data_IF_584033869432
#
_entry.id   IF_584033869432
#
_cell.length_a   1.000
_cell.length_b   1.000
_cell.length_c   1.000
_cell.angle_alpha   90.00
_cell.angle_beta   90.00
_cell.angle_gamma   90.00
#
_symmetry.space_group_name_H-M   'P 1'
#
loop_
_entity.id
_entity.type
_entity.pdbx_description
1 polymer ?
#
# COMPACT_ATOMS: atom_id res chain seq x y z
N UNK A 1 25.86 -5.59 17.19
CA UNK A 1 27.02 -5.27 15.93
C UNK A 1 26.07 -4.10 15.40
N UNK A 2 26.93 -3.27 14.53
CA UNK A 2 26.79 -2.53 13.81
C UNK A 2 26.57 -2.92 11.96
N UNK A 3 26.92 -4.02 11.96
CA UNK A 3 26.75 -4.44 10.23
C UNK A 3 26.32 -5.79 10.44
N UNK A 4 25.82 -6.44 9.63
CA UNK A 4 26.12 -8.18 9.16
C UNK A 4 26.25 -8.05 7.78
N UNK A 5 27.54 -8.60 7.38
CA UNK A 5 27.97 -9.12 5.97
C UNK A 5 27.08 -10.20 5.74
N UNK A 6 26.19 -10.02 4.55
CA UNK A 6 25.44 -10.85 3.46
C UNK A 6 25.86 -11.42 1.78
N UNK A 7 25.80 -12.60 1.87
CA UNK A 7 26.21 -12.78 0.84
C UNK A 7 25.24 -13.19 0.30
N UNK A 8 24.62 -12.44 -1.06
CA UNK A 8 23.70 -12.30 -2.30
C UNK A 8 23.70 -13.48 -3.66
N UNK A 9 23.47 -14.72 -2.98
CA UNK A 9 22.90 -15.76 -3.94
C UNK A 9 24.56 -16.06 -4.72
N UNK A 10 24.41 -16.44 -6.10
CA UNK A 10 25.64 -16.49 -6.95
C UNK A 10 26.63 -15.66 -7.44
N UNK A 11 26.41 -14.02 -7.15
CA UNK A 11 27.26 -13.06 -6.75
C UNK A 11 28.09 -13.07 -5.60
N UNK A 12 29.32 -13.57 -5.72
CA UNK A 12 30.33 -13.03 -5.08
C UNK A 12 30.69 -11.42 -4.30
N UNK A 13 29.86 -11.07 -4.38
CA UNK A 13 29.65 -9.44 -3.79
C UNK A 13 28.91 -9.69 -1.95
N UNK A 14 29.90 -9.14 -1.14
CA UNK A 14 29.10 -9.42 0.15
C UNK A 14 28.22 -7.69 0.22
N UNK A 15 27.41 -7.55 0.93
CA UNK A 15 26.50 -6.27 0.77
C UNK A 15 26.37 -6.26 2.62
N UNK A 16 27.09 -5.26 3.52
CA UNK A 16 26.87 -4.42 4.27
C UNK A 16 25.46 -4.66 4.46
N UNK A 17 24.96 -5.17 6.00
CA UNK A 17 23.52 -4.60 6.42
C UNK A 17 23.52 -4.34 7.84
N UNK A 18 22.64 -2.82 7.73
CA UNK A 18 22.69 -2.10 9.06
C UNK A 18 21.55 -2.21 9.55
N UNK A 19 21.16 -2.08 10.40
CA UNK A 19 19.60 -2.31 11.52
C UNK A 19 19.70 -1.24 12.06
N UNK A 20 18.43 -0.43 12.01
CA UNK A 20 17.89 0.66 13.32
C UNK A 20 16.21 0.15 13.58
N UNK A 21 16.47 0.47 14.76
CA UNK A 21 14.56 0.87 15.21
C UNK A 21 13.65 1.71 14.99
N UNK A 22 12.51 1.64 14.20
CA UNK A 22 11.81 2.31 14.05
C UNK A 22 9.81 1.87 14.68
N UNK A 23 9.26 2.51 14.90
CA UNK A 23 7.69 2.63 15.25
C UNK A 23 6.74 2.48 14.01
N UNK A 24 6.91 0.95 13.44
CA UNK A 24 5.86 0.30 12.67
C UNK A 24 4.51 0.72 13.03
N UNK A 25 4.24 0.46 14.17
CA UNK A 25 2.81 1.11 15.00
C UNK A 25 2.09 2.29 14.62
N UNK A 26 3.47 3.28 14.35
CA UNK A 26 3.34 4.71 14.40
C UNK A 26 4.04 5.77 12.92
N UNK A 27 4.05 4.83 12.37
CA UNK A 27 4.67 5.54 11.10
C UNK A 27 4.44 7.01 10.73
N UNK A 28 3.48 7.90 11.16
CA UNK A 28 3.01 9.38 11.11
C UNK A 28 4.35 9.93 12.29
N UNK A 29 4.78 9.28 13.11
CA UNK A 29 5.94 9.85 13.96
C UNK A 29 7.08 9.81 14.05
N UNK A 30 7.61 11.36 13.91
CA UNK A 30 9.20 11.32 14.01
C UNK A 30 10.10 11.27 15.15
N UNK A 31 11.08 9.89 14.68
CA UNK A 31 12.17 10.38 16.00
C UNK A 31 13.22 10.87 15.42
N UNK A 32 13.42 11.66 16.40
CA UNK A 32 15.07 12.04 16.15
C UNK A 32 16.18 11.07 16.76
N UNK A 33 15.76 10.17 17.53
CA UNK A 33 16.99 8.76 17.58
C UNK A 33 17.25 8.63 16.57
N UNK A 34 16.68 8.27 15.42
CA UNK A 34 16.70 7.77 14.47
C UNK A 34 18.09 8.55 13.39
N UNK A 35 18.34 9.79 13.90
CA UNK A 35 19.16 10.89 13.19
C UNK A 35 20.42 10.39 13.50
N UNK A 36 20.81 9.92 15.10
CA UNK A 36 22.14 9.58 15.79
C UNK A 36 22.26 8.18 14.89
N UNK A 37 21.38 7.08 14.91
CA UNK A 37 21.72 5.72 14.39
C UNK A 37 22.06 5.90 12.57
N UNK A 38 21.69 6.80 12.14
CA UNK A 38 22.04 7.03 10.40
C UNK A 38 23.46 7.64 10.54
N UNK A 39 23.84 8.29 10.96
CA UNK A 39 25.10 8.96 11.05
C UNK A 39 26.07 8.23 11.76
N UNK A 40 25.86 7.36 12.52
CA UNK A 40 26.98 5.99 12.66
C UNK A 40 26.86 5.27 11.61
N UNK A 41 25.84 4.63 10.61
CA UNK A 41 25.60 4.00 9.68
C UNK A 41 26.38 5.25 8.58
N UNK A 42 25.97 6.15 8.44
CA UNK A 42 27.04 6.87 7.33
C UNK A 42 28.63 6.98 7.76
N UNK A 43 28.96 7.18 8.50
CA UNK A 43 30.01 7.48 9.11
C UNK A 43 31.01 5.76 8.71
N UNK A 44 30.41 4.85 9.34
CA UNK A 44 31.07 3.52 9.18
C UNK A 44 31.15 3.07 7.26
N UNK A 45 29.83 3.33 6.81
CA UNK A 45 30.14 2.88 5.48
C UNK A 45 30.59 4.19 4.69
N UNK A 46 30.28 4.83 4.77
CA UNK A 46 30.79 6.31 3.88
C UNK A 46 30.47 6.53 2.23
N UNK A 47 29.24 6.47 2.37
CA UNK A 47 28.61 6.14 0.70
C UNK A 47 28.48 7.08 -0.39
N UNK A 48 29.06 6.63 -1.14
CA UNK A 48 29.15 8.10 -2.32
C UNK A 48 27.85 8.66 -3.03
N UNK A 49 27.22 7.22 -2.43
CA UNK A 49 24.89 7.84 -2.95
C UNK A 49 24.45 7.02 -2.30
N UNK A 50 23.28 7.69 -1.70
CA UNK A 50 22.13 7.36 -0.66
C UNK A 50 20.77 7.81 -2.05
N UNK A 51 19.80 5.76 -1.78
CA UNK A 51 18.76 5.85 -2.72
C UNK A 51 17.79 5.29 -1.22
N UNK A 52 17.20 5.87 -1.09
CA UNK A 52 16.12 5.48 -0.29
C UNK A 52 14.38 5.33 -0.89
N UNK A 53 13.84 4.19 -0.34
CA UNK A 53 12.79 3.57 -1.02
C UNK A 53 11.78 4.00 0.01
N UNK A 54 10.75 4.97 -1.02
CA UNK A 54 9.16 5.06 -0.62
C UNK A 54 9.60 6.55 0.55
N UNK A 55 8.39 6.90 0.63
CA UNK A 55 8.40 8.15 1.18
C UNK A 55 7.29 8.01 2.37
N UNK A 56 6.65 7.17 2.81
CA UNK A 56 6.05 6.57 3.41
C UNK A 56 6.37 6.73 5.05
N UNK A 57 7.21 6.76 5.43
CA UNK A 57 8.07 5.95 6.82
C UNK A 57 9.29 7.87 6.88
N UNK A 58 9.15 7.84 8.12
CA UNK A 58 9.59 8.99 8.53
C UNK A 58 11.32 8.51 8.37
N UNK A 59 12.40 7.46 8.42
CA UNK A 59 13.09 6.58 8.80
C UNK A 59 14.23 7.47 7.26
N UNK A 60 13.59 7.87 5.89
CA UNK A 60 13.59 8.35 4.84
C UNK A 60 14.36 9.73 5.27
N UNK A 61 13.42 9.98 5.89
CA UNK A 61 13.86 12.09 6.23
C UNK A 61 15.14 12.14 7.38
N UNK A 62 14.81 11.21 8.14
CA UNK A 62 15.95 11.18 9.22
C UNK A 62 17.27 10.80 8.69
N UNK A 63 17.41 10.00 7.65
CA UNK A 63 18.69 9.70 6.87
C UNK A 63 18.93 11.07 6.13
N UNK A 64 18.35 11.74 5.54
CA UNK A 64 18.46 12.76 4.34
C UNK A 64 19.21 13.39 4.87
N UNK A 65 18.31 14.11 6.14
CA UNK A 65 18.75 15.08 6.63
C UNK A 65 19.77 15.30 7.69
N UNK A 66 20.36 13.67 7.64
CA UNK A 66 21.86 13.78 8.34
C UNK A 66 22.93 13.71 7.56
N UNK A 67 22.58 13.01 6.29
CA UNK A 67 23.97 12.85 4.80
C UNK A 67 23.83 14.38 4.34
N UNK A 68 22.87 15.01 4.73
CA UNK A 68 22.77 16.33 4.07
C UNK A 68 23.75 17.06 2.92
N UNK A 69 23.94 16.20 2.14
CA UNK A 69 23.96 15.96 0.50
C UNK A 69 23.18 15.47 -0.73
N UNK A 70 21.79 16.68 -0.60
CA UNK A 70 21.02 16.64 -1.67
C UNK A 70 21.37 16.11 -3.31
N UNK A 71 22.64 16.44 -3.89
CA UNK A 71 22.94 16.11 -5.16
C UNK A 71 23.55 14.50 -5.13
N UNK A 72 23.34 13.87 -3.84
CA UNK A 72 24.07 12.53 -3.58
C UNK A 72 22.63 11.83 -3.07
N UNK A 73 21.66 12.34 -2.93
CA UNK A 73 20.40 11.59 -2.60
C UNK A 73 19.03 11.16 -3.56
N UNK A 74 18.88 9.98 -3.63
CA UNK A 74 18.10 9.78 -4.04
C UNK A 74 16.52 9.22 -3.84
N UNK A 75 15.21 9.45 -4.24
CA UNK A 75 14.50 8.54 -3.57
C UNK A 75 13.19 8.25 -4.38
N UNK A 76 12.92 7.01 -4.51
CA UNK A 76 12.58 6.31 -4.59
C UNK A 76 10.67 6.34 -4.87
N UNK A 77 10.08 6.94 -5.13
CA UNK A 77 8.51 7.22 -5.08
C UNK A 77 8.13 5.91 -4.73
N UNK A 78 7.04 5.58 -4.04
CA UNK A 78 6.13 4.67 -4.37
C UNK A 78 4.44 4.60 -4.07
N UNK A 79 4.27 5.40 -3.13
CA UNK A 79 2.84 5.95 -3.08
C UNK A 79 3.24 7.54 -2.55
N UNK A 80 2.12 8.07 -2.29
CA UNK A 80 2.38 9.70 -2.11
C UNK A 80 1.29 10.01 -0.72
N UNK A 81 1.83 10.28 0.29
CA UNK A 81 1.43 9.88 1.50
C UNK A 81 0.21 11.06 1.89
N UNK A 82 0.79 12.70 0.70
CA UNK A 82 -0.46 13.74 0.84
C UNK A 82 -1.69 13.32 0.10
N UNK A 83 -1.60 12.57 -1.43
CA UNK A 83 -2.30 12.03 -2.08
C UNK A 83 -3.24 11.07 -1.11
N UNK A 84 -2.51 9.98 -0.74
CA UNK A 84 -3.08 9.18 0.21
C UNK A 84 -4.63 9.92 1.32
N UNK A 85 -3.51 11.01 1.68
CA UNK A 85 -4.65 11.91 2.66
C UNK A 85 -5.74 12.20 2.68
N UNK A 86 -5.80 13.02 1.14
CA UNK A 86 -6.85 13.58 0.60
C UNK A 86 -7.71 12.68 -0.19
N UNK A 87 -7.45 11.98 -0.51
CA UNK A 87 -8.33 10.77 -0.82
C UNK A 87 -9.25 9.84 -0.05
N UNK A 88 -8.51 9.91 1.07
CA UNK A 88 -8.40 8.71 2.60
C UNK A 88 -9.75 8.23 2.49
N UNK A 89 -11.05 9.00 2.39
CA UNK A 89 -12.40 8.73 2.89
C UNK A 89 -13.03 8.63 1.33
N UNK A 90 -12.57 8.20 0.54
CA UNK A 90 -12.89 7.60 -0.69
C UNK A 90 -14.18 7.34 -0.84
N UNK A 91 -14.77 9.01 -0.95
CA UNK A 91 -16.78 9.24 -1.13
C UNK A 91 -17.00 8.41 -0.01
N UNK A 92 -16.59 7.77 1.04
CA UNK A 92 -17.68 6.91 2.06
C UNK A 92 -18.56 8.54 2.95
N UNK A 93 -19.50 8.18 2.59
CA UNK A 93 -20.96 8.58 3.67
C UNK A 93 -20.32 9.17 4.73
N UNK A 94 -21.12 10.81 5.09
CA UNK A 94 -20.30 11.35 6.12
C UNK A 94 -20.69 10.94 7.51
N UNK A 95 -22.15 10.24 7.45
CA UNK A 95 -22.30 8.97 8.75
C UNK A 95 -20.96 8.09 9.20
N UNK A 96 -20.81 7.75 7.98
CA UNK A 96 -19.53 6.47 7.84
C UNK A 96 -18.19 6.82 8.13
N UNK A 97 -17.85 8.01 7.79
CA UNK A 97 -16.66 9.17 8.01
C UNK A 97 -16.42 9.18 9.60
N UNK A 98 -17.28 9.53 10.17
CA UNK A 98 -17.49 10.27 11.63
C UNK A 98 -17.61 9.06 12.42
N UNK A 99 -18.06 7.67 11.87
CA UNK A 99 -18.33 6.47 13.10
C UNK A 99 -17.40 6.00 13.80
N UNK A 100 -17.48 5.52 14.65
CA UNK A 100 -16.15 4.80 15.99
C UNK A 100 -16.97 3.82 16.13
N UNK A 101 -15.93 2.56 16.03
CA UNK A 101 -16.79 1.04 16.87
C UNK A 101 -15.37 1.68 19.00
N UNK A 102 -15.87 0.66 19.50
CA UNK A 102 -15.32 0.46 20.64
C UNK A 102 -13.97 0.34 20.37
N UNK A 103 -13.73 -0.76 19.22
CA UNK A 103 -12.34 -0.88 18.70
C UNK A 103 -11.39 0.29 18.48
N UNK A 104 -12.69 0.81 17.74
CA UNK A 104 -11.52 2.33 16.83
C UNK A 104 -11.26 3.67 18.33
N UNK A 105 -12.43 3.50 19.17
CA UNK A 105 -11.84 4.54 20.69
C UNK A 105 -10.65 3.94 21.14
N UNK A 106 -10.72 2.36 21.42
CA UNK A 106 -9.19 1.97 22.45
C UNK A 106 -8.01 1.92 21.40
N UNK A 107 -7.98 1.88 20.22
CA UNK A 107 -6.49 2.10 19.44
C UNK A 107 -6.14 3.08 18.99
N UNK A 108 -7.64 4.15 19.05
CA UNK A 108 -7.28 5.69 18.41
C UNK A 108 -7.23 5.07 16.57
N UNK A 109 -7.88 4.78 16.46
CA UNK A 109 -7.54 4.27 14.70
C UNK A 109 -8.89 4.13 13.88
N UNK A 110 -9.69 5.39 14.40
CA UNK A 110 -10.89 5.44 13.30
C UNK A 110 -10.65 6.28 11.69
N UNK A 111 -11.41 6.25 11.31
CA UNK A 111 -11.47 6.41 9.50
C UNK A 111 -10.70 7.75 9.51
N UNK A 112 -11.42 9.02 10.34
CA UNK A 112 -10.88 10.41 10.66
C UNK A 112 -9.40 10.16 11.00
N UNK A 113 -8.98 9.34 11.76
CA UNK A 113 -7.84 9.36 12.76
C UNK A 113 -6.34 8.59 11.32
N UNK A 114 -6.93 7.99 11.14
CA UNK A 114 -6.28 7.31 10.53
C UNK A 114 -5.84 8.32 8.61
N UNK A 115 -6.72 9.27 8.34
CA UNK A 115 -6.47 10.26 7.41
C UNK A 115 -5.26 11.17 7.99
N UNK A 116 -5.85 11.30 9.41
CA UNK A 116 -4.52 12.47 9.90
C UNK A 116 -3.42 11.99 10.11
N UNK A 117 -3.49 10.64 10.65
CA UNK A 117 -1.64 10.06 9.99
C UNK A 117 -1.27 10.42 8.95
N UNK A 118 -1.76 10.15 7.40
CA UNK A 118 -1.57 10.34 6.80
C UNK A 118 -1.19 11.61 6.25
N UNK A 119 -1.91 12.70 6.65
CA UNK A 119 -1.18 14.30 7.01
C UNK A 119 -0.20 14.23 7.13
N UNK A 120 0.29 13.66 8.55
CA UNK A 120 0.91 13.59 9.30
C UNK A 120 2.27 13.07 8.68
N UNK A 121 2.47 11.53 7.94
CA UNK A 121 3.07 11.75 6.93
C UNK A 121 3.45 11.91 5.94
N UNK A 122 2.79 12.53 5.77
CA UNK A 122 2.33 13.88 4.09
C UNK A 122 3.56 14.90 4.37
N UNK A 123 3.31 15.43 5.88
CA UNK A 123 4.69 16.26 6.26
C UNK A 123 5.86 15.62 6.55
N UNK A 124 5.95 14.77 6.91
CA UNK A 124 7.29 14.22 6.29
C UNK A 124 7.98 13.83 5.49
N UNK A 125 6.96 13.43 4.11
CA UNK A 125 7.60 13.19 3.26
C UNK A 125 7.96 14.36 2.54
N UNK A 126 7.25 15.48 2.80
CA UNK A 126 7.45 16.92 1.97
C UNK A 126 8.70 17.42 2.80
N UNK A 127 8.96 17.13 4.11
CA UNK A 127 10.22 17.06 4.33
C UNK A 127 11.46 17.15 3.80
N UNK A 128 11.50 15.37 3.72
CA UNK A 128 11.83 14.93 2.54
C UNK A 128 12.34 14.89 1.60
N UNK A 129 11.45 15.59 0.63
CA UNK A 129 11.24 15.67 -0.72
C UNK A 129 12.15 17.33 -1.21
N UNK A 130 12.23 17.90 0.45
CA UNK A 130 12.41 19.42 0.55
C UNK A 130 14.44 19.22 0.60
N UNK A 131 14.39 18.21 0.95
CA UNK A 131 16.29 17.77 1.61
C UNK A 131 16.69 16.61 0.40
N UNK A 132 16.14 16.64 -0.57
CA UNK A 132 16.94 15.81 -1.79
C UNK A 132 17.06 16.72 -3.19
N UNK A 133 17.95 16.26 -3.66
CA UNK A 133 18.44 16.70 -5.25
C UNK A 133 17.50 16.01 -6.09
N UNK A 134 17.12 14.37 -6.12
CA UNK A 134 16.98 13.71 -7.02
C UNK A 134 15.36 12.49 -6.79
N UNK A 135 14.63 12.63 -7.43
CA UNK A 135 13.74 11.60 -7.25
C UNK A 135 13.68 10.24 -8.65
N UNK A 136 13.43 9.38 -8.40
CA UNK A 136 12.47 8.48 -9.14
C UNK A 136 10.74 7.95 -9.15
N UNK A 137 10.33 7.63 -10.09
CA UNK A 137 8.82 7.53 -10.27
C UNK A 137 8.93 6.91 -11.51
N UNK A 138 7.50 6.73 -11.69
CA UNK A 138 7.13 6.19 -12.84
C UNK A 138 5.44 6.17 -13.61
N UNK A 139 5.31 7.87 -12.79
CA UNK A 139 4.04 8.21 -13.87
C UNK A 139 3.90 9.86 -13.55
N UNK A 140 3.28 10.54 -14.59
CA UNK A 140 3.31 11.74 -14.09
C UNK A 140 2.39 12.20 -13.30
N UNK A 141 1.70 10.94 -12.72
CA UNK A 141 1.02 12.19 -11.24
C UNK A 141 2.36 12.38 -10.41
N UNK A 142 2.79 11.29 -9.80
CA UNK A 142 4.11 11.30 -8.87
C UNK A 142 5.07 12.25 -9.24
N UNK A 143 5.40 12.46 -10.63
CA UNK A 143 6.10 13.37 -10.89
C UNK A 143 5.55 14.73 -10.64
N UNK A 144 4.71 15.58 -10.92
CA UNK A 144 3.98 16.44 -11.33
C UNK A 144 4.02 16.91 -9.32
N UNK A 145 3.33 16.20 -8.57
CA UNK A 145 3.42 15.96 -6.86
C UNK A 145 4.61 16.76 -6.42
N UNK A 146 5.70 15.66 -6.82
CA UNK A 146 6.99 16.05 -6.41
C UNK A 146 7.46 17.17 -7.17
N UNK A 147 7.55 17.52 -8.07
CA UNK A 147 7.67 18.87 -8.71
C UNK A 147 7.22 19.96 -8.19
N UNK A 148 6.20 19.89 -8.04
CA UNK A 148 4.84 20.86 -6.91
C UNK A 148 5.72 21.41 -5.56
N UNK A 149 6.10 20.08 -4.76
CA UNK A 149 6.80 20.51 -3.45
C UNK A 149 7.90 20.88 -3.78
N UNK A 150 8.85 20.69 -4.62
CA UNK A 150 10.23 20.83 -4.74
C UNK A 150 10.72 21.37 -6.23
N UNK A 151 10.63 22.26 -6.58
CA UNK A 151 11.02 23.05 -8.25
C UNK A 151 11.85 22.40 -8.75
N UNK A 152 12.95 22.00 -7.28
CA UNK A 152 14.39 22.37 -7.81
C UNK A 152 14.77 20.42 -8.16
N UNK A 153 13.85 19.49 -7.90
CA UNK A 153 14.21 17.85 -8.18
C UNK A 153 14.50 17.90 -9.57
N UNK A 154 15.19 16.72 -9.89
CA UNK A 154 15.75 16.09 -10.68
C UNK A 154 14.87 14.72 -10.52
N UNK A 155 13.82 14.81 -12.12
CA UNK A 155 12.81 13.39 -12.13
C UNK A 155 13.70 12.82 -12.93
N UNK A 156 13.87 11.34 -11.97
CA UNK A 156 14.10 10.09 -13.19
C UNK A 156 12.86 9.20 -13.63
N UNK A 157 12.73 8.87 -14.49
CA UNK A 157 11.55 8.10 -14.25
C UNK A 157 12.22 6.43 -14.65
N UNK A 158 11.68 5.21 -13.54
CA UNK A 158 12.51 4.48 -13.09
C UNK A 158 10.94 3.24 -12.66
N UNK A 159 10.99 2.17 -13.61
CA UNK A 159 10.03 1.25 -13.50
C UNK A 159 11.12 0.43 -12.50
N UNK A 160 9.72 -0.28 -11.38
CA UNK A 160 10.34 -1.69 -11.20
C UNK A 160 10.07 -3.10 -11.74
N UNK A 161 11.01 -4.08 -11.12
CA UNK A 161 10.71 -5.59 -11.30
C UNK A 161 9.53 -5.81 -10.84
N UNK A 162 8.59 -6.82 -11.01
CA UNK A 162 7.77 -7.25 -10.39
C UNK A 162 8.14 -8.40 -9.89
N UNK A 163 7.59 -9.07 -8.56
CA UNK A 163 7.69 -10.32 -7.88
C UNK A 163 7.95 -11.35 -9.00
N UNK A 164 9.40 -12.69 -8.77
CA UNK A 164 9.59 -13.37 -10.07
C UNK A 164 8.55 -14.41 -10.55
N UNK A 165 7.55 -14.56 -9.71
CA UNK A 165 6.24 -15.36 -9.96
C UNK A 165 5.72 -14.97 -10.90
N UNK A 166 5.08 -13.39 -11.06
CA UNK A 166 4.14 -13.31 -12.14
C UNK A 166 4.79 -13.04 -13.64
N UNK A 167 6.37 -13.47 -13.66
CA UNK A 167 7.06 -13.51 -14.93
C UNK A 167 6.71 -14.70 -15.36
N UNK A 168 5.59 -15.55 -15.42
CA UNK A 168 5.94 -16.99 -15.72
C UNK A 168 4.35 -17.31 -15.26
N UNK A 169 3.32 -17.89 -16.68
CA UNK A 169 2.15 -18.43 -16.37
C UNK A 169 1.69 -17.46 -17.39
N UNK A 170 0.09 -17.92 -17.46
CA UNK A 170 -0.95 -16.88 -18.87
C UNK A 170 -2.08 -16.91 -17.92
N UNK A 171 -3.06 -16.16 -18.36
CA UNK A 171 -4.13 -16.04 -17.89
C UNK A 171 -5.43 -16.56 -19.43
N UNK A 172 -5.92 -17.62 -19.01
CA UNK A 172 -6.55 -18.45 -19.96
C UNK A 172 -8.19 -18.58 -19.42
N UNK A 173 -8.70 -17.86 -20.47
CA UNK A 173 -10.38 -17.69 -20.58
C UNK A 173 -11.30 -19.58 -19.70
N UNK A 174 -10.30 -20.30 -20.63
CA UNK A 174 -11.20 -21.56 -20.04
C UNK A 174 -10.88 -21.81 -18.65
N UNK A 175 -9.49 -21.38 -18.21
CA UNK A 175 -9.36 -22.16 -16.82
C UNK A 175 -9.68 -21.31 -15.86
N UNK A 176 -10.50 -20.47 -16.32
CA UNK A 176 -11.17 -19.10 -14.87
C UNK A 176 -12.48 -19.50 -14.28
N UNK A 177 -12.82 -19.35 -13.32
CA UNK A 177 -14.04 -19.79 -12.27
C UNK A 177 -14.86 -18.77 -12.72
N UNK A 178 -15.93 -19.33 -13.52
CA UNK A 178 -17.07 -18.37 -13.84
C UNK A 178 -17.69 -17.46 -12.76
N UNK A 179 -17.86 -15.79 -13.08
CA UNK A 179 -18.25 -15.09 -12.22
C UNK A 179 -16.97 -14.60 -11.09
N UNK A 180 -16.17 -15.51 -11.26
CA UNK A 180 -15.17 -14.83 -10.39
C UNK A 180 -14.25 -13.47 -10.33
N UNK A 181 -14.56 -12.47 -9.63
CA UNK A 181 -14.08 -10.96 -9.55
C UNK A 181 -12.72 -11.46 -8.32
N UNK A 182 -11.70 -11.16 -8.80
CA UNK A 182 -10.68 -10.66 -7.76
C UNK A 182 -10.23 -9.32 -7.39
N UNK A 183 -9.99 -8.97 -6.04
CA UNK A 183 -9.05 -7.72 -5.65
C UNK A 183 -8.21 -8.00 -5.02
N UNK A 184 -6.64 -7.19 -5.06
CA UNK A 184 -5.90 -7.71 -4.34
C UNK A 184 -5.73 -7.28 -2.84
N UNK A 185 -6.64 -6.75 -2.14
CA UNK A 185 -6.60 -5.79 -1.39
C UNK A 185 -8.18 -4.85 -0.95
N UNK A 186 -8.49 -4.87 0.42
CA UNK A 186 -9.92 -4.04 0.62
C UNK A 186 -10.22 -4.03 2.10
N UNK A 187 -9.15 -3.75 2.78
CA UNK A 187 -9.13 -3.37 4.33
C UNK A 187 -8.56 -1.93 5.07
N UNK A 188 -9.25 -1.32 4.36
CA UNK A 188 -8.91 0.20 4.73
C UNK A 188 -9.95 1.03 2.99
N UNK A 189 -10.59 2.67 3.61
CA UNK A 189 -11.36 3.10 2.27
C UNK A 189 -10.74 3.41 1.03
N UNK A 190 -9.75 3.66 1.38
CA UNK A 190 -8.51 4.39 0.07
C UNK A 190 -8.74 3.23 -1.19
N UNK A 191 -8.91 1.65 -0.74
CA UNK A 191 -8.74 0.30 -1.87
C UNK A 191 -9.90 -0.03 -1.94
N UNK A 192 -10.79 0.76 -1.43
CA UNK A 192 -12.54 1.11 -2.40
C UNK A 192 -13.03 -0.13 -2.51
N UNK A 193 -12.76 -1.29 -1.80
CA UNK A 193 -13.97 -2.20 -1.54
C UNK A 193 -15.39 -2.44 -1.40
N UNK A 194 -15.85 -0.50 -1.03
CA UNK A 194 -17.45 -0.42 -0.39
C UNK A 194 -17.94 -0.17 -2.27
N UNK A 195 -17.27 0.52 -3.18
CA UNK A 195 -16.88 0.49 -4.52
C UNK A 195 -17.91 -0.54 -5.53
N UNK A 196 -17.03 -1.71 -5.36
CA UNK A 196 -17.28 -2.94 -5.95
C UNK A 196 -18.21 -3.32 -5.56
N UNK A 197 -18.85 -3.48 -3.90
CA UNK A 197 -20.17 -3.64 -3.39
C UNK A 197 -20.85 -3.37 -3.32
N UNK A 198 -21.37 -1.90 -4.08
CA UNK A 198 -22.09 -1.25 -4.52
C UNK A 198 -22.48 -1.44 -5.75
N UNK A 199 -21.32 -1.60 -6.71
CA UNK A 199 -21.91 -2.11 -8.26
C UNK A 199 -21.99 -3.62 -8.13
N UNK A 200 -22.29 -4.08 -7.26
CA UNK A 200 -22.49 -6.13 -7.80
C UNK A 200 -23.88 -5.79 -7.74
N UNK A 201 -24.64 -4.88 -7.47
CA UNK A 201 -26.23 -4.90 -7.56
C UNK A 201 -26.60 -4.57 -9.22
N UNK A 202 -26.11 -4.27 -9.73
CA UNK A 202 -25.68 -3.93 -11.18
C UNK A 202 -25.46 -5.46 -11.96
N UNK A 203 -23.97 -5.95 -11.23
CA UNK A 203 -23.36 -6.58 -11.67
C UNK A 203 -24.00 -8.29 -11.90
N UNK A 204 -24.92 -8.49 -10.81
CA UNK A 204 -25.64 -10.00 -10.84
C UNK A 204 -26.65 -9.94 -11.39
N UNK A 205 -27.29 -8.68 -12.15
CA UNK A 205 -28.67 -8.45 -13.18
C UNK A 205 -28.33 -8.95 -14.96
N UNK A 206 -27.04 -9.04 -14.80
CA UNK A 206 -26.62 -9.21 -16.24
C UNK A 206 -25.32 -10.95 -15.65
N UNK A 207 -24.97 -11.46 -14.53
CA UNK A 207 -24.10 -12.25 -14.30
C UNK A 207 -24.31 -12.60 -12.89
N UNK A 208 -25.32 -13.40 -13.00
CA UNK A 208 -26.34 -13.72 -11.12
C UNK A 208 -24.91 -14.75 -10.86
N UNK A 209 -24.07 -15.77 -11.45
CA UNK A 209 -23.01 -16.10 -10.66
C UNK A 209 -21.82 -15.20 -10.22
N UNK A 210 -21.65 -13.82 -10.66
CA UNK A 210 -20.80 -13.25 -9.81
C UNK A 210 -20.47 -13.23 -8.46
N UNK A 211 -19.29 -13.49 -8.05
CA UNK A 211 -18.61 -13.40 -6.72
C UNK A 211 -17.19 -13.06 -6.58
N UNK A 212 -17.08 -12.60 -5.42
CA UNK A 212 -16.15 -11.69 -4.86
C UNK A 212 -14.67 -12.49 -4.37
N UNK A 213 -13.66 -12.45 -4.77
CA UNK A 213 -12.59 -13.03 -3.87
C UNK A 213 -11.68 -11.65 -3.02
N UNK A 214 -11.51 -11.59 -2.51
CA UNK A 214 -10.79 -10.63 -1.66
C UNK A 214 -9.31 -10.84 -0.87
N UNK A 215 -8.23 -10.73 -0.98
CA UNK A 215 -7.23 -10.77 -0.58
C UNK A 215 -6.86 -9.62 0.63
N UNK A 216 -5.71 -9.83 1.23
CA UNK A 216 -5.43 -8.95 2.49
C UNK A 216 -6.08 -8.95 4.04
N UNK A 217 -5.83 -8.33 5.10
CA UNK A 217 -6.40 -8.80 6.06
C UNK A 217 -7.64 -8.45 6.39
N UNK A 218 -8.85 -9.46 6.77
CA UNK A 218 -10.18 -9.77 6.89
C UNK A 218 -10.39 -7.77 8.04
N UNK A 219 -11.09 -7.27 7.24
CA UNK A 219 -11.83 -6.16 8.42
C UNK A 219 -13.16 -6.38 8.51
N UNK A 220 -13.71 -7.66 7.93
CA UNK A 220 -15.59 -8.08 8.10
C UNK A 220 -15.49 -8.63 9.25
N UNK A 221 -14.32 -8.73 10.06
CA UNK A 221 -14.40 -10.20 11.17
C UNK A 221 -14.68 -11.19 10.39
N UNK A 222 -14.35 -12.34 11.92
CA UNK A 222 -14.60 -13.75 11.67
C UNK A 222 -15.86 -14.06 12.29
N UNK A 223 -16.55 -14.89 12.01
CA UNK A 223 -17.78 -15.79 12.82
C UNK A 223 -17.74 -15.94 14.23
N UNK A 224 -18.46 -14.94 15.23
CA UNK A 224 -18.54 -15.08 16.45
C UNK A 224 -18.38 -14.01 17.31
N UNK A 225 -19.18 -14.04 18.33
CA UNK A 225 -19.87 -12.52 18.91
C UNK A 225 -17.89 -11.51 19.71
N UNK A 226 -17.03 -12.38 19.53
CA UNK A 226 -15.58 -11.88 20.05
C UNK A 226 -15.59 -11.26 18.98
N UNK A 227 -15.47 -11.43 17.88
CA UNK A 227 -14.58 -11.17 16.73
C UNK A 227 -16.20 -9.74 15.73
N UNK A 228 -17.31 -9.33 16.68
CA UNK A 228 -18.00 -8.41 16.10
C UNK A 228 -17.01 -6.99 17.00
N UNK A 229 -17.27 -7.68 17.93
CA UNK A 229 -16.57 -6.43 19.10
C UNK A 229 -14.80 -5.62 18.34
N UNK A 230 -14.71 -6.12 17.59
CA UNK A 230 -13.27 -6.26 16.89
C UNK A 230 -13.34 -5.57 16.03
N UNK A 231 -14.68 -5.07 15.14
CA UNK A 231 -14.83 -4.85 13.75
C UNK A 231 -14.26 -3.30 13.88
N UNK A 232 -13.55 -2.68 12.58
CA UNK A 232 -13.31 -1.16 12.75
C UNK A 232 -14.51 -0.58 12.23
N UNK A 233 -14.88 0.64 11.97
CA UNK A 233 -16.01 1.19 11.47
C UNK A 233 -16.19 1.04 9.69
N UNK A 234 -14.88 0.60 9.43
CA UNK A 234 -14.94 0.34 7.39
C UNK A 234 -15.24 -0.93 8.31
N UNK A 235 -14.77 -1.68 8.19
CA UNK A 235 -15.22 -2.99 8.52
C UNK A 235 -16.60 -3.31 8.46
N UNK A 236 -17.78 -2.23 9.46
CA UNK A 236 -19.15 -2.75 9.93
C UNK A 236 -19.85 -1.95 8.15
N UNK A 237 -19.19 -1.09 8.28
CA UNK A 237 -19.99 -0.16 6.87
C UNK A 237 -19.61 -1.85 5.35
N UNK A 238 -19.00 -2.27 5.14
CA UNK A 238 -18.79 -3.38 4.55
C UNK A 238 -19.58 -4.11 4.52
N UNK A 239 -20.24 -4.76 5.90
CA UNK A 239 -21.10 -5.65 5.79
C UNK A 239 -22.31 -5.38 5.99
N UNK A 240 -22.77 -3.68 5.75
CA UNK A 240 -24.10 -3.04 5.90
C UNK A 240 -24.08 -2.89 4.21
N UNK A 241 -22.90 -3.20 3.69
CA UNK A 241 -23.16 -3.10 1.89
C UNK A 241 -23.69 -4.55 1.79
N UNK A 242 -22.90 -5.40 2.19
CA UNK A 242 -23.13 -7.21 1.69
C UNK A 242 -24.56 -7.61 2.02
N UNK A 243 -24.85 -7.20 3.26
CA UNK A 243 -26.34 -7.51 3.76
C UNK A 243 -27.67 -6.69 2.79
N UNK A 244 -27.42 -5.29 2.79
CA UNK A 244 -28.31 -4.72 1.79
C UNK A 244 -28.34 -4.71 0.50
N UNK A 245 -27.23 -5.43 0.11
CA UNK A 245 -27.25 -6.18 -1.18
C UNK A 245 -27.18 -7.51 -1.72
N UNK A 246 -27.66 -8.16 -0.26
CA UNK A 246 -27.78 -9.58 -0.67
C UNK A 246 -26.46 -10.27 -1.11
N UNK A 247 -24.96 -9.84 -0.76
CA UNK A 247 -24.01 -10.48 -1.09
C UNK A 247 -23.42 -11.86 -0.02
N UNK A 248 -24.51 -12.22 0.70
CA UNK A 248 -23.89 -13.17 1.64
C UNK A 248 -23.68 -14.53 0.98
N UNK A 249 -22.66 -15.05 1.03
CA UNK A 249 -22.36 -16.22 0.43
C UNK A 249 -21.15 -15.78 -1.10
N UNK A 250 -21.43 -14.42 -1.60
CA UNK A 250 -20.78 -14.16 -2.80
C UNK A 250 -19.25 -13.16 -2.61
N UNK A 251 -19.11 -12.84 -1.12
CA UNK A 251 -17.83 -12.14 -0.87
C UNK A 251 -16.57 -13.38 0.11
N UNK A 252 -16.04 -13.92 -0.34
CA UNK A 252 -14.86 -14.46 -0.10
C UNK A 252 -13.68 -13.60 0.49
N UNK A 253 -13.36 -13.69 1.85
CA UNK A 253 -11.84 -13.07 2.21
C UNK A 253 -11.29 -14.58 2.74
N UNK A 254 -9.76 -13.92 1.74
CA UNK A 254 -8.46 -14.90 1.47
C UNK A 254 -7.54 -14.50 2.78
N UNK A 255 -7.50 -13.66 3.34
CA UNK A 255 -6.61 -13.46 4.03
C UNK A 255 -5.20 -13.01 3.50
N UNK A 256 -4.11 -13.00 4.20
CA UNK A 256 -2.94 -12.71 3.65
C UNK A 256 -2.62 -13.76 2.72
N UNK A 257 -2.25 -13.54 1.33
CA UNK A 257 -1.54 -14.28 0.27
C UNK A 257 0.17 -14.34 -0.21
N UNK A 258 0.69 -15.51 0.05
CA UNK A 258 2.31 -15.20 -0.83
C UNK A 258 1.95 -14.97 -2.01
N UNK A 259 3.40 -14.97 -2.74
CA UNK A 259 3.42 -14.23 -4.22
C UNK A 259 2.70 -15.72 -5.29
N UNK A 260 2.83 -16.63 -4.91
CA UNK A 260 2.33 -17.70 -5.68
C UNK A 260 0.52 -18.03 -5.28
N UNK A 261 0.20 -17.85 -3.99
CA UNK A 261 -1.08 -18.00 -3.65
C UNK A 261 -1.49 -16.76 -4.81
N UNK A 262 -1.34 -15.62 -4.48
CA UNK A 262 -2.20 -14.22 -5.40
C UNK A 262 -1.65 -14.78 -6.64
N UNK A 263 -0.59 -15.19 -7.63
CA UNK A 263 -0.64 -15.68 -8.62
C UNK A 263 -1.61 -16.72 -9.17
N UNK A 264 -2.14 -17.30 -8.49
CA UNK A 264 -2.95 -18.79 -8.53
C UNK A 264 -4.73 -17.56 -8.36
N UNK A 265 -4.82 -17.27 -7.81
CA UNK A 265 -6.41 -16.42 -7.39
C UNK A 265 -5.99 -15.29 -8.31
N UNK A 266 -5.47 -15.19 -9.55
CA UNK A 266 -5.44 -13.83 -10.89
C UNK A 266 -5.64 -14.94 -11.91
N UNK A 267 -4.89 -15.90 -11.76
CA UNK A 267 -5.03 -16.67 -12.82
C UNK A 267 -6.25 -17.82 -12.97
N UNK A 268 -7.02 -17.68 -11.79
CA UNK A 268 -8.34 -18.28 -11.74
C UNK A 268 -8.81 -17.38 -11.71
N UNK A 269 -9.69 -16.07 -11.52
CA UNK A 269 -10.46 -15.06 -11.54
C UNK A 269 -10.98 -14.87 -13.22
N UNK A 270 -11.87 -14.54 -13.63
CA UNK A 270 -12.14 -13.99 -14.54
C UNK A 270 -12.12 -12.30 -14.91
N UNK A 271 -11.87 -11.14 -14.19
CA UNK A 271 -11.58 -10.36 -13.82
C UNK A 271 -10.90 -10.03 -12.82
N UNK A 272 -9.50 -9.11 -12.85
CA UNK A 272 -8.82 -8.45 -11.55
C UNK A 272 -9.68 -7.10 -11.50
N UNK A 273 -10.02 -6.32 -10.23
CA UNK A 273 -10.40 -5.19 -10.10
C UNK A 273 -9.71 -4.54 -9.30
N UNK A 274 -8.93 -3.56 -9.36
CA UNK A 274 -8.50 -2.57 -8.36
C UNK A 274 -9.15 -1.29 -8.37
N UNK A 275 -10.27 -1.44 -7.39
CA UNK A 275 -11.28 -0.03 -7.11
C UNK A 275 -11.03 0.89 -5.99
N UNK A 276 -9.66 1.04 -6.44
CA UNK A 276 -8.57 1.91 -5.57
C UNK A 276 -9.01 3.58 -5.79
N UNK A 277 -9.30 4.63 -4.85
CA UNK A 277 -9.87 5.79 -4.95
C UNK A 277 -8.45 6.74 -5.66
N UNK A 278 -7.17 6.41 -5.42
CA UNK A 278 -6.24 6.91 -5.49
C UNK A 278 -5.12 6.26 -5.48
N UNK A 279 -4.19 5.68 -6.62
CA UNK A 279 -3.40 5.00 -6.67
C UNK A 279 -1.82 5.62 -7.42
N UNK A 280 -0.38 4.87 -6.69
CA UNK A 280 0.59 5.46 -7.97
C UNK A 280 1.43 4.82 -8.99
N UNK A 281 0.50 3.34 -9.80
CA UNK A 281 1.12 2.51 -10.36
C UNK A 281 1.31 1.04 -9.56
N UNK A 282 0.09 0.81 -8.95
CA UNK A 282 0.32 -0.12 -7.80
C UNK A 282 0.83 -2.05 -8.38
N UNK A 283 1.48 -2.35 -7.81
CA UNK A 283 2.06 -3.23 -8.11
C UNK A 283 1.33 -4.53 -8.59
N UNK A 284 -0.28 -4.87 -8.06
CA UNK A 284 -0.71 -5.36 -8.23
C UNK A 284 -1.70 -5.30 -9.61
N UNK A 285 -1.76 -4.42 -10.12
CA UNK A 285 -2.05 -4.34 -11.58
C UNK A 285 -1.49 -4.57 -12.36
N UNK A 286 0.38 -4.19 -12.37
CA UNK A 286 1.16 -4.75 -13.32
C UNK A 286 1.21 -6.48 -12.95
N UNK A 287 1.05 -6.99 -11.56
CA UNK A 287 1.28 -8.21 -11.70
C UNK A 287 -0.05 -9.12 -12.15
N UNK A 288 -0.91 -8.60 -12.56
CA UNK A 288 -2.46 -8.89 -13.41
C UNK A 288 -2.17 -8.59 -14.84
N UNK A 289 -1.41 -7.78 -15.05
CA UNK A 289 -0.82 -7.20 -16.36
C UNK A 289 0.11 -8.29 -16.85
N UNK A 290 0.95 -8.86 -16.35
CA UNK A 290 1.89 -9.43 -17.02
C UNK A 290 1.59 -11.11 -17.07
N UNK A 291 0.26 -11.32 -16.54
CA UNK A 291 -0.32 -12.79 -16.61
C UNK A 291 -1.26 -12.70 -17.33
N UNK A 292 -1.85 -11.61 -18.16
CA UNK A 292 -2.28 -11.44 -19.29
C UNK A 292 -4.09 -11.20 -18.91
N UNK A 293 -4.61 -11.51 -17.04
CA UNK A 293 -5.73 -11.02 -16.74
C UNK A 293 -6.71 -9.75 -16.84
N UNK A 294 -8.01 -10.15 -17.54
CA UNK A 294 -8.42 -8.60 -17.66
C UNK A 294 -8.33 -7.59 -16.51
#
# INVERSE_FOLDING_TARGET
ELSQRLQLGSYKKEVACYGFAEDLEHPERYDSAMEARFLQILEDFQPDLVHIFGTEFPHGYACAKVFHRPERTLVGLQGLCISCADNYMADLPENVQNSRTLRDILKKDSIRQQQEKFYQRAENEKKLLLSVGHVTGRTTFDKAISLEINPSLVYHTMNETMRPQFYSGCWEIEKTVPGEIFISQGDYPLKGFHYLLQAMQEILQNCPEAHIKVAGISVLGVNGIKSRIKIPAYGKYLRRLILKNRLEGKVRVLGNLSAEEMKREYLSAQIFVCPSAVENSPNSVAEGQLLGVP
#
